data_IF_420279913213
#
_entry.id   IF_420279913213
#
_cell.length_a   1.000
_cell.length_b   1.000
_cell.length_c   1.000
_cell.angle_alpha   90.00
_cell.angle_beta   90.00
_cell.angle_gamma   90.00
#
_symmetry.space_group_name_H-M   'P 1'
#
loop_
_entity.id
_entity.type
_entity.pdbx_description
1 polymer ?
#
# COMPACT_ATOMS: atom_id res chain seq x y z
N UNK A 1 -16.56 -18.43 -2.08
CA UNK A 1 -16.77 -17.99 -3.25
C UNK A 1 -16.67 -18.72 -4.46
N UNK A 2 -17.24 -18.61 -6.13
CA UNK A 2 -16.73 -19.42 -6.95
C UNK A 2 -15.74 -18.80 -7.38
N UNK A 3 -14.61 -19.04 -7.64
CA UNK A 3 -13.47 -18.20 -8.24
C UNK A 3 -12.91 -18.94 -9.56
N UNK A 4 -12.79 -17.49 -10.27
CA UNK A 4 -12.32 -18.03 -11.78
C UNK A 4 -11.19 -19.21 -11.51
N UNK A 5 -10.47 -20.09 -12.43
CA UNK A 5 -9.44 -20.31 -12.90
C UNK A 5 -8.35 -19.62 -12.87
N UNK A 6 -8.56 -18.53 -13.64
CA UNK A 6 -7.49 -17.06 -13.46
C UNK A 6 -7.18 -16.56 -12.47
N UNK A 7 -8.12 -16.22 -11.68
CA UNK A 7 -8.29 -15.83 -10.25
C UNK A 7 -7.46 -16.70 -9.23
N UNK A 8 -7.59 -17.60 -9.69
CA UNK A 8 -7.48 -18.66 -8.49
C UNK A 8 -5.87 -18.72 -8.70
N UNK A 9 -5.33 -18.77 -10.10
CA UNK A 9 -3.56 -18.32 -10.63
C UNK A 9 -3.06 -17.69 -10.01
N UNK A 10 -3.81 -16.32 -10.38
CA UNK A 10 -4.04 -14.99 -9.65
C UNK A 10 -3.57 -15.17 -8.35
N UNK A 11 -4.03 -15.45 -7.37
CA UNK A 11 -4.05 -15.21 -6.10
C UNK A 11 -2.97 -16.50 -4.97
N UNK A 12 -2.76 -17.54 -5.94
CA UNK A 12 -1.79 -18.47 -5.57
C UNK A 12 -0.44 -18.40 -6.38
N UNK A 13 -0.15 -17.63 -6.91
CA UNK A 13 1.06 -16.91 -7.26
C UNK A 13 1.44 -15.75 -6.57
N UNK A 14 0.56 -15.00 -5.63
CA UNK A 14 1.11 -13.95 -5.39
C UNK A 14 0.96 -13.86 -3.62
N UNK A 15 0.22 -15.21 -2.81
CA UNK A 15 -0.31 -15.62 -1.49
C UNK A 15 0.88 -16.78 -1.13
N UNK A 16 0.96 -17.92 -1.72
CA UNK A 16 1.95 -18.82 -1.50
C UNK A 16 3.15 -19.27 -2.54
N UNK A 17 3.17 -18.87 -3.82
CA UNK A 17 4.46 -18.82 -4.63
C UNK A 17 4.96 -17.49 -4.59
N UNK A 18 6.29 -17.52 -5.26
CA UNK A 18 7.40 -16.54 -5.51
C UNK A 18 6.04 -15.85 -6.72
N UNK A 19 6.46 -14.58 -6.86
CA UNK A 19 5.74 -14.11 -7.97
C UNK A 19 6.69 -14.54 -9.34
N UNK A 20 5.86 -14.40 -10.24
CA UNK A 20 6.45 -15.20 -11.40
C UNK A 20 7.90 -14.02 -12.25
N UNK A 21 8.43 -14.86 -13.02
CA UNK A 21 9.78 -14.00 -13.75
C UNK A 21 9.23 -13.27 -14.14
N UNK A 22 9.73 -11.97 -14.49
CA UNK A 22 9.37 -10.60 -15.45
C UNK A 22 9.56 -11.06 -16.31
N UNK A 23 8.37 -10.55 -17.38
CA UNK A 23 8.45 -11.41 -18.34
C UNK A 23 7.73 -12.65 -18.53
N UNK A 24 6.78 -13.37 -17.87
CA UNK A 24 6.00 -14.46 -17.90
C UNK A 24 4.67 -13.93 -17.42
N UNK A 25 4.51 -12.45 -17.48
CA UNK A 25 3.35 -12.03 -17.52
C UNK A 25 2.14 -12.59 -17.75
N UNK A 26 1.08 -12.96 -17.19
CA UNK A 26 -0.32 -13.52 -18.01
C UNK A 26 -0.68 -12.61 -19.37
N UNK A 27 0.14 -13.47 -20.83
CA UNK A 27 0.16 -12.29 -21.82
C UNK A 27 -1.53 -12.07 -22.48
N UNK A 28 -2.40 -12.55 -21.42
CA UNK A 28 -3.85 -12.47 -21.56
C UNK A 28 -4.52 -11.35 -21.04
N UNK A 29 -3.42 -10.09 -20.54
CA UNK A 29 -3.54 -8.73 -19.70
C UNK A 29 -4.04 -7.78 -20.63
N UNK A 30 -5.75 -8.24 -21.16
CA UNK A 30 -6.10 -7.02 -21.89
C UNK A 30 -7.34 -6.28 -21.41
N UNK A 31 -7.21 -7.01 -19.84
CA UNK A 31 -8.46 -6.04 -18.62
C UNK A 31 -7.89 -5.53 -17.92
N UNK A 32 -6.63 -5.60 -17.64
CA UNK A 32 -5.78 -4.82 -16.66
C UNK A 32 -5.83 -6.20 -15.26
N UNK A 33 -4.06 -6.09 -14.22
CA UNK A 33 -4.65 -6.62 -13.30
C UNK A 33 -5.16 -6.10 -11.75
N UNK A 34 -6.18 -4.65 -11.89
CA UNK A 34 -6.99 -4.12 -11.33
C UNK A 34 -7.86 -4.97 -10.75
N UNK A 35 -8.80 -5.86 -11.45
CA UNK A 35 -9.93 -6.92 -11.02
C UNK A 35 -9.23 -8.28 -10.21
N UNK A 36 -8.30 -8.52 -10.84
CA UNK A 36 -7.64 -9.71 -9.66
C UNK A 36 -6.84 -9.38 -8.74
N UNK A 37 -6.40 -7.82 -8.31
CA UNK A 37 -5.77 -7.74 -7.01
C UNK A 37 -7.23 -7.31 -6.32
N UNK A 38 -8.45 -6.49 -6.85
CA UNK A 38 -9.30 -6.59 -6.29
C UNK A 38 -10.12 -7.66 -5.32
N UNK A 39 -9.75 -8.76 -6.11
CA UNK A 39 -10.31 -10.32 -5.60
C UNK A 39 -9.40 -10.60 -4.87
N UNK A 40 -8.28 -10.45 -4.74
CA UNK A 40 -7.40 -10.78 -3.60
C UNK A 40 -7.33 -10.00 -2.72
N UNK A 41 -7.73 -8.81 -2.58
CA UNK A 41 -7.74 -7.93 -1.27
C UNK A 41 -9.04 -8.64 -0.69
N UNK A 42 -10.00 -8.61 -1.24
CA UNK A 42 -11.38 -9.23 -0.89
C UNK A 42 -11.04 -10.99 0.21
N UNK A 43 -10.34 -11.72 -0.95
CA UNK A 43 -10.49 -12.98 -0.63
C UNK A 43 -9.06 -12.84 0.95
N UNK A 44 -8.52 -11.98 0.70
CA UNK A 44 -7.54 -11.62 2.25
C UNK A 44 -8.68 -10.97 3.62
N UNK A 45 -9.47 -10.02 2.95
CA UNK A 45 -10.68 -9.28 3.82
C UNK A 45 -11.47 -11.03 4.63
N UNK A 46 -11.90 -11.55 3.51
CA UNK A 46 -13.01 -12.64 3.96
C UNK A 46 -11.93 -13.76 4.91
N UNK A 47 -11.08 -14.01 4.31
CA UNK A 47 -9.93 -14.79 4.98
C UNK A 47 -9.94 -14.62 6.67
N UNK A 48 -9.84 -13.28 6.52
CA UNK A 48 -9.17 -12.97 8.26
C UNK A 48 -10.58 -12.92 8.97
N UNK A 49 -11.38 -12.45 8.32
CA UNK A 49 -12.74 -12.60 9.38
C UNK A 49 -13.16 -13.78 9.56
N UNK A 50 -13.02 -14.82 8.23
CA UNK A 50 -13.40 -16.36 9.07
C UNK A 50 -12.13 -17.12 10.29
N UNK A 51 -11.17 -15.91 10.18
CA UNK A 51 -10.05 -16.20 11.17
C UNK A 51 -10.58 -16.16 12.55
N UNK A 52 -10.38 -14.60 12.41
CA UNK A 52 -11.31 -13.93 13.62
C UNK A 52 -12.89 -14.59 14.57
N UNK A 53 -13.32 -15.10 13.73
CA UNK A 53 -14.40 -15.78 14.42
C UNK A 53 -14.52 -16.91 14.50
N UNK A 54 -12.80 -17.97 14.20
CA UNK A 54 -12.84 -18.81 14.91
C UNK A 54 -11.77 -19.09 16.00
N UNK A 55 -11.05 -17.62 16.11
CA UNK A 55 -10.19 -17.68 17.15
C UNK A 55 -10.58 -17.20 18.97
N UNK A 56 -9.82 -16.77 19.44
CA UNK A 56 -10.32 -16.39 21.21
C UNK A 56 -9.87 -15.18 20.95
N UNK A 57 -11.14 -14.17 22.21
CA UNK A 57 -11.55 -12.93 21.71
C UNK A 57 -10.16 -11.70 22.43
N UNK A 58 -9.30 -12.32 22.85
CA UNK A 58 -8.22 -11.65 23.68
C UNK A 58 -7.27 -10.56 22.43
N UNK A 59 -7.50 -10.38 21.00
CA UNK A 59 -6.90 -9.83 20.29
C UNK A 59 -7.85 -8.84 19.46
N UNK A 60 -9.15 -8.72 19.83
CA UNK A 60 -9.92 -8.42 18.70
C UNK A 60 -9.31 -6.89 18.25
N UNK A 61 -9.00 -6.08 18.71
CA UNK A 61 -8.78 -4.63 18.47
C UNK A 61 -7.78 -4.59 17.05
N UNK A 62 -6.70 -5.05 17.52
CA UNK A 62 -5.74 -5.30 16.41
C UNK A 62 -6.01 -6.16 15.36
N UNK A 63 -7.08 -6.88 15.53
CA UNK A 63 -7.46 -7.37 14.08
C UNK A 63 -8.94 -6.83 13.94
N UNK A 64 -9.71 -5.73 14.55
CA UNK A 64 -10.99 -4.53 14.10
C UNK A 64 -10.22 -3.63 13.25
N UNK A 65 -8.93 -3.02 13.59
CA UNK A 65 -7.90 -2.35 12.69
C UNK A 65 -7.71 -2.67 11.30
N UNK A 66 -7.15 -3.97 11.06
CA UNK A 66 -6.40 -4.55 10.67
C UNK A 66 -7.56 -4.82 9.28
N UNK A 67 -8.98 -5.60 9.89
CA UNK A 67 -9.80 -5.36 9.07
C UNK A 67 -10.60 -3.96 8.45
N UNK A 68 -10.43 -3.48 9.10
CA UNK A 68 -10.83 -1.36 8.82
C UNK A 68 -10.07 -0.98 7.54
N UNK A 69 -8.74 -1.18 7.84
CA UNK A 69 -7.72 -1.29 6.69
C UNK A 69 -7.88 -1.89 5.38
N UNK A 70 -8.12 -3.03 5.41
CA UNK A 70 -8.83 -3.49 4.69
C UNK A 70 -9.95 -2.89 3.43
N UNK A 71 -10.55 -2.77 4.18
CA UNK A 71 -12.02 -2.25 3.81
C UNK A 71 -11.62 -0.85 3.29
N UNK A 72 -11.27 -0.15 3.84
CA UNK A 72 -11.36 1.01 3.70
C UNK A 72 -9.80 0.97 1.98
N UNK A 73 -8.88 0.03 1.99
CA UNK A 73 -8.21 -0.20 0.74
C UNK A 73 -8.66 -0.47 -0.55
N UNK A 74 -9.93 -1.57 -0.39
CA UNK A 74 -10.73 -1.81 -1.52
C UNK A 74 -11.98 -1.01 -1.97
N UNK A 75 -12.24 -0.09 -0.61
CA UNK A 75 -12.92 1.41 -1.23
C UNK A 75 -12.21 1.90 -2.04
N UNK A 76 -11.29 2.41 -1.64
CA UNK A 76 -10.44 3.70 -2.37
C UNK A 76 -10.05 3.32 -3.50
N UNK A 77 -9.76 1.76 -4.10
CA UNK A 77 -9.10 1.58 -5.45
C UNK A 77 -9.99 1.17 -6.40
N UNK A 78 -11.18 2.35 -6.62
CA UNK A 78 -11.86 2.45 -7.97
C UNK A 78 -10.83 2.33 -9.00
N UNK A 79 -10.78 1.51 -9.85
CA UNK A 79 -9.95 1.15 -11.16
C UNK A 79 -8.46 1.49 -11.02
N UNK A 80 -7.78 1.49 -10.23
CA UNK A 80 -6.47 1.64 -10.04
C UNK A 80 -6.18 3.51 -9.29
N UNK A 81 -6.98 3.99 -9.84
CA UNK A 81 -6.97 5.56 -8.83
C UNK A 81 -7.61 5.56 -7.69
N UNK A 82 -6.86 6.35 -6.95
CA UNK A 82 -6.72 6.57 -5.48
C UNK A 82 -8.03 7.80 -5.93
N UNK A 83 -9.19 7.55 -5.07
CA UNK A 83 -10.10 8.65 -4.83
C UNK A 83 -10.13 9.78 -4.09
N UNK A 84 -9.70 11.11 -4.11
CA UNK A 84 -9.19 12.26 -3.56
C UNK A 84 -10.47 11.91 -2.03
N UNK A 85 -11.91 12.15 -2.53
CA UNK A 85 -12.60 12.54 -1.78
C UNK A 85 -13.08 11.24 -0.58
N UNK A 86 -12.53 9.72 -1.04
CA UNK A 86 -13.13 8.81 -0.22
C UNK A 86 -11.74 9.03 0.86
N UNK A 87 -10.57 9.17 -0.11
CA UNK A 87 -9.02 9.14 1.01
C UNK A 87 -9.84 10.75 2.00
N UNK A 88 -9.64 11.87 1.41
CA UNK A 88 -9.91 12.39 2.97
C UNK A 88 -10.84 12.06 3.64
N UNK A 89 -11.77 11.87 3.62
CA UNK A 89 -12.61 10.85 4.62
C UNK A 89 -11.93 9.82 4.95
N UNK A 90 -11.07 8.78 4.70
CA UNK A 90 -10.67 8.17 5.39
C UNK A 90 -10.08 8.19 6.65
N UNK A 91 -9.10 9.59 5.95
CA UNK A 91 -8.28 9.95 6.80
C UNK A 91 -8.54 10.91 7.94
N UNK A 92 -10.00 11.59 7.51
CA UNK A 92 -10.54 12.16 9.12
C UNK A 92 -11.06 10.96 9.91
N UNK A 93 -11.47 10.05 9.33
CA UNK A 93 -11.73 9.23 10.33
C UNK A 93 -11.00 7.92 11.08
N UNK A 94 -9.78 7.89 10.55
CA UNK A 94 -8.34 7.23 11.34
C UNK A 94 -8.35 7.13 12.77
N UNK A 95 -8.98 8.10 13.87
CA UNK A 95 -9.44 8.03 14.99
C UNK A 95 -10.19 6.32 15.33
N UNK A 96 -11.25 6.49 14.48
CA UNK A 96 -12.10 5.70 14.69
C UNK A 96 -12.01 4.40 13.95
N UNK A 97 -11.26 3.91 12.70
CA UNK A 97 -10.65 3.24 12.28
C UNK A 97 -9.58 2.38 12.75
N UNK A 98 -8.46 3.31 13.51
CA UNK A 98 -7.38 2.82 13.98
C UNK A 98 -6.47 3.62 13.01
N UNK A 99 -6.34 2.65 12.13
CA UNK A 99 -5.06 2.83 10.41
C UNK A 99 -5.65 3.36 9.26
N UNK A 100 -5.33 3.38 8.65
CA UNK A 100 -5.33 3.78 6.83
C UNK A 100 -4.11 3.23 6.80
N UNK A 101 -4.12 2.78 5.37
CA UNK A 101 -2.59 2.10 4.37
C UNK A 101 -3.69 2.62 2.97
N UNK A 102 -1.92 3.06 1.90
CA UNK A 102 -2.61 3.39 0.76
C UNK A 102 -0.68 2.84 -0.29
N UNK A 103 -1.07 1.76 -1.17
CA UNK A 103 0.03 1.77 -1.54
C UNK A 103 -0.14 2.73 -2.97
N UNK A 104 1.26 3.52 -2.99
CA UNK A 104 1.25 4.41 -4.46
C UNK A 104 2.15 3.98 -4.87
N UNK A 105 1.34 3.59 -6.17
CA UNK A 105 2.22 2.64 -7.13
C UNK A 105 3.32 3.18 -8.15
N UNK A 106 3.18 4.36 -8.52
CA UNK A 106 3.67 5.49 -9.08
C UNK A 106 4.96 5.44 -8.42
N UNK A 107 4.97 5.49 -7.07
CA UNK A 107 6.36 5.43 -6.38
C UNK A 107 7.00 4.56 -5.47
N UNK A 108 6.11 3.40 -5.52
CA UNK A 108 6.29 1.97 -5.36
C UNK A 108 6.80 1.98 -3.73
N UNK A 109 5.85 2.99 -3.46
CA UNK A 109 5.53 3.41 -1.84
C UNK A 109 4.87 2.99 -0.99
N UNK A 110 4.65 2.84 0.38
CA UNK A 110 3.63 1.91 1.15
C UNK A 110 3.38 3.17 2.00
N UNK A 111 2.23 3.43 2.38
CA UNK A 111 2.10 4.56 3.28
C UNK A 111 1.03 4.26 3.84
N UNK A 112 1.36 4.58 5.11
CA UNK A 112 0.22 3.97 6.33
C UNK A 112 0.36 4.90 7.58
N UNK A 113 -0.96 5.18 7.82
CA UNK A 113 -1.17 6.35 9.08
C UNK A 113 -1.49 5.22 10.05
N UNK A 114 -1.26 5.52 11.26
CA UNK A 114 -2.29 4.64 12.69
C UNK A 114 -2.10 5.47 13.33
N UNK A 115 -3.29 5.64 14.60
CA UNK A 115 -3.82 6.46 15.57
C UNK A 115 -2.79 5.93 16.97
N UNK A 116 -1.89 6.58 17.40
CA UNK A 116 -1.94 6.37 18.90
C UNK A 116 -2.78 7.14 19.97
N UNK A 117 -3.50 6.48 20.49
CA UNK A 117 -4.45 6.82 21.28
C UNK A 117 -3.90 7.01 22.65
N UNK A 118 -2.49 6.61 22.75
CA UNK A 118 -2.49 6.83 24.27
C UNK A 118 -1.89 8.31 24.18
N UNK A 119 -1.27 8.76 22.79
CA UNK A 119 -0.42 10.07 22.92
C UNK A 119 -1.02 11.32 22.35
N UNK A 120 -2.54 10.93 22.10
CA UNK A 120 -3.12 11.44 21.09
C UNK A 120 -2.44 11.74 19.40
N UNK A 121 -1.62 11.20 18.74
CA UNK A 121 -1.06 11.24 17.86
C UNK A 121 -1.42 10.17 16.23
N UNK A 122 -1.34 11.00 15.24
CA UNK A 122 -1.17 10.01 13.74
C UNK A 122 0.19 10.29 13.86
N UNK A 123 0.85 8.79 13.44
CA UNK A 123 2.21 8.28 13.29
C UNK A 123 2.00 7.91 11.28
N UNK A 124 2.53 8.75 11.13
CA UNK A 124 2.06 8.89 9.16
C UNK A 124 4.08 7.93 9.12
N UNK A 125 4.22 7.10 8.09
CA UNK A 125 5.32 6.01 7.89
C UNK A 125 5.37 6.14 6.04
N UNK A 126 5.99 6.11 5.64
CA UNK A 126 6.28 6.09 4.49
C UNK A 126 7.43 4.91 3.95
N UNK A 127 7.46 3.83 3.22
CA UNK A 127 8.56 2.85 2.69
C UNK A 127 8.41 2.60 1.48
N UNK A 128 9.18 1.92 1.04
CA UNK A 128 9.30 1.61 -0.59
C UNK A 128 8.72 -0.26 -0.38
N UNK A 129 8.19 -0.27 -1.34
CA UNK A 129 7.61 -1.72 -0.89
C UNK A 129 8.28 -2.90 -1.79
N UNK A 130 8.51 -2.62 -3.04
CA UNK A 130 9.86 -3.37 -3.22
C UNK A 130 11.23 -3.19 -3.26
N UNK A 131 12.16 -3.80 -3.26
CA UNK A 131 13.41 -3.00 -3.35
C UNK A 131 14.05 -2.49 -4.98
N UNK A 132 14.56 -1.53 -4.92
CA UNK A 132 14.78 -1.21 -6.47
C UNK A 132 15.95 -2.25 -6.88
N UNK A 133 15.70 -2.69 -8.51
CA UNK A 133 16.35 -3.45 -9.02
C UNK A 133 17.97 -3.49 -9.44
N UNK A 134 18.65 -2.35 -8.82
CA UNK A 134 19.77 -1.97 -8.95
C UNK A 134 20.56 -2.40 -7.39
N UNK A 135 19.33 -2.62 -6.86
CA UNK A 135 20.24 -2.61 -4.73
C UNK A 135 19.89 -4.29 -4.96
N UNK A 136 18.69 -4.60 -5.70
CA UNK A 136 19.13 -6.59 -6.02
C UNK A 136 20.08 -6.98 -6.74
N UNK A 137 20.11 -6.46 -7.94
CA UNK A 137 21.28 -6.65 -8.83
C UNK A 137 22.48 -6.59 -7.66
N UNK A 138 23.00 -5.99 -7.07
CA UNK A 138 24.47 -5.10 -6.73
C UNK A 138 24.60 -5.92 -5.51
N UNK A 139 23.80 -6.64 -4.52
CA UNK A 139 23.97 -7.20 -3.34
C UNK A 139 24.15 -8.57 -3.74
N UNK A 140 25.70 -8.56 -2.87
CA UNK A 140 26.08 -9.85 -2.78
C UNK A 140 25.85 -10.72 -1.73
N UNK A 141 24.49 -10.93 -1.58
CA UNK A 141 23.79 -12.13 -0.70
C UNK A 141 22.58 -11.09 0.05
N UNK A 142 21.90 -11.52 1.14
CA UNK A 142 20.53 -10.69 1.36
C UNK A 142 20.63 -9.18 1.69
N UNK A 143 19.36 -8.74 1.21
CA UNK A 143 19.20 -7.28 1.34
C UNK A 143 18.89 -7.12 1.96
N UNK A 144 19.87 -5.86 2.94
CA UNK A 144 18.74 -5.50 4.11
C UNK A 144 18.16 -4.29 4.15
N UNK A 145 16.46 -4.21 4.18
CA UNK A 145 15.83 -3.10 3.97
C UNK A 145 15.28 -2.46 5.58
N UNK A 146 15.27 -1.55 5.61
CA UNK A 146 14.66 -0.76 7.17
C UNK A 146 13.34 -0.28 7.02
N UNK A 147 12.87 -0.67 8.35
CA UNK A 147 11.33 0.32 7.83
C UNK A 147 11.12 1.04 9.47
N UNK A 148 10.03 1.47 9.13
CA UNK A 148 9.67 2.50 7.92
C UNK A 148 10.63 3.12 7.40
N UNK A 149 10.67 3.74 6.00
CA UNK A 149 11.62 4.14 5.66
C UNK A 149 11.81 5.78 5.91
N UNK A 150 10.75 6.43 6.46
CA UNK A 150 10.15 7.87 7.45
C UNK A 150 9.29 7.16 7.99
N UNK A 151 9.27 8.12 9.35
CA UNK A 151 7.92 8.28 10.29
C UNK A 151 7.72 9.47 10.79
N UNK A 152 6.68 10.23 10.62
CA UNK A 152 6.31 11.58 11.21
C UNK A 152 5.00 11.43 12.30
N UNK A 153 5.25 11.71 13.05
CA UNK A 153 4.37 11.90 13.80
C UNK A 153 3.41 13.40 14.29
N UNK A 154 2.40 13.53 14.03
CA UNK A 154 1.31 15.00 14.40
C UNK A 154 0.45 14.70 14.90
N UNK A 155 -0.28 16.06 15.82
CA UNK A 155 -0.94 15.67 17.11
C UNK A 155 -2.53 14.85 16.23
N UNK A 156 -3.31 14.48 17.02
CA UNK A 156 -4.34 13.47 16.48
C UNK A 156 -5.53 14.99 16.27
N UNK A 157 -5.40 15.91 16.81
CA UNK A 157 -6.10 17.10 16.41
C UNK A 157 -5.94 17.22 14.58
N UNK A 158 -5.44 17.26 14.15
CA UNK A 158 -4.86 17.24 12.81
C UNK A 158 -5.90 16.44 11.74
N UNK A 159 -6.53 15.80 11.83
CA UNK A 159 -7.39 15.50 11.26
C UNK A 159 -8.99 15.41 11.54
N UNK A 160 -8.94 16.27 12.24
CA UNK A 160 -10.23 17.20 12.63
C UNK A 160 -10.09 18.15 11.51
N UNK A 161 -9.05 18.62 10.84
CA UNK A 161 -8.19 20.09 10.35
C UNK A 161 -8.98 19.13 8.69
N UNK A 162 -10.20 20.02 8.26
CA UNK A 162 -10.71 19.50 7.27
C UNK A 162 -9.66 20.34 5.86
N UNK A 163 -8.79 20.88 6.26
CA UNK A 163 -8.29 21.58 5.38
C UNK A 163 -6.97 20.50 5.22
N UNK A 164 -6.47 20.04 6.02
CA UNK A 164 -5.20 19.16 5.89
C UNK A 164 -5.72 18.07 5.61
N UNK A 165 -6.77 17.49 5.94
CA UNK A 165 -7.10 16.22 5.48
C UNK A 165 -7.57 16.02 3.66
N UNK A 166 -7.56 17.07 3.10
CA UNK A 166 -7.85 17.68 1.68
C UNK A 166 -6.36 17.46 1.29
N UNK A 167 -5.42 18.57 1.60
CA UNK A 167 -4.41 18.71 0.90
C UNK A 167 -3.57 17.33 1.08
N UNK A 168 -3.34 16.92 2.40
CA UNK A 168 -2.79 15.61 2.41
C UNK A 168 -3.29 14.51 1.10
N UNK A 169 -4.95 14.59 1.22
CA UNK A 169 -5.56 13.62 -0.11
C UNK A 169 -4.94 13.69 -1.32
N UNK A 170 -5.37 14.99 -1.64
CA UNK A 170 -4.76 15.80 -3.04
C UNK A 170 -3.29 15.16 -2.99
N UNK A 171 -2.30 15.23 -2.29
CA UNK A 171 -1.09 15.03 -2.39
C UNK A 171 -0.85 13.37 -2.65
N UNK A 172 -1.10 12.83 -1.87
CA UNK A 172 -1.05 11.71 -2.14
C UNK A 172 -1.72 10.76 -3.14
N UNK A 173 -2.73 11.15 -3.82
CA UNK A 173 -3.91 10.77 -4.96
C UNK A 173 -2.56 11.07 -6.01
N UNK A 174 -2.57 13.00 -5.92
CA UNK A 174 -1.46 13.13 -7.14
C UNK A 174 -0.09 11.77 -7.51
N UNK A 175 0.31 11.72 -6.00
CA UNK A 175 1.23 10.56 -6.22
C UNK A 175 1.40 9.35 -6.88
N UNK A 176 -0.07 9.47 -6.69
CA UNK A 176 -0.21 7.93 -7.37
C UNK A 176 -0.41 7.86 -8.68
N UNK A 177 -0.34 9.31 -9.28
CA UNK A 177 -0.56 9.25 -10.92
C UNK A 177 0.67 10.14 -11.17
N UNK A 178 1.44 10.34 -10.64
CA UNK A 178 2.83 11.49 -11.00
C UNK A 178 3.97 10.05 -11.52
N UNK A 179 4.24 9.88 -12.55
CA UNK A 179 5.12 8.98 -13.16
C UNK A 179 6.38 9.90 -12.77
N UNK A 180 7.50 9.39 -11.74
CA UNK A 180 8.59 9.61 -11.47
C UNK A 180 9.98 8.36 -12.29
N UNK A 181 10.51 8.98 -13.28
CA UNK A 181 11.20 8.08 -13.66
C UNK A 181 12.12 7.07 -13.30
N UNK A 182 12.70 8.00 -11.94
CA UNK A 182 13.33 6.77 -10.84
C UNK A 182 12.63 5.79 -9.79
N UNK A 183 11.33 6.37 -10.35
CA UNK A 183 10.45 5.01 -9.30
C UNK A 183 10.05 3.82 -10.06
N UNK A 184 10.57 4.14 -11.42
CA UNK A 184 10.20 2.59 -12.60
C UNK A 184 10.95 1.72 -12.54
N UNK A 185 10.66 0.46 -11.83
CA UNK A 185 11.89 -0.49 -12.29
C UNK A 185 12.42 -0.85 -13.65
N UNK A 186 13.49 0.16 -14.23
CA UNK A 186 13.87 0.09 -15.60
C UNK A 186 15.18 -0.84 -16.24
N UNK A 187 14.99 -1.81 -16.16
CA UNK A 187 15.67 -2.87 -16.78
C UNK A 187 17.02 -1.83 -17.07
N UNK A 188 18.33 -2.02 -16.52
CA UNK A 188 19.43 -0.95 -17.21
C UNK A 188 19.50 -1.70 -18.56
N UNK A 189 19.86 -0.43 -19.11
CA UNK A 189 20.75 -0.76 -20.81
C UNK A 189 22.07 0.09 -20.21
N UNK A 190 23.03 -0.53 -20.24
CA UNK A 190 24.78 -0.93 -20.11
C UNK A 190 24.67 0.98 -20.64
N UNK A 191 25.25 1.55 -19.54
CA UNK A 191 25.55 3.19 -19.87
C UNK A 191 25.37 4.52 -19.15
N UNK A 192 24.30 4.45 -18.70
CA UNK A 192 23.57 5.77 -17.60
C UNK A 192 24.21 5.91 -15.71
N UNK A 193 25.41 7.23 -15.71
CA UNK A 193 25.80 6.84 -14.11
C UNK A 193 24.32 7.66 -13.53
N UNK A 194 24.40 7.67 -12.44
CA UNK A 194 23.38 8.25 -11.50
C UNK A 194 22.85 9.09 -11.25
N UNK A 195 21.69 9.40 -10.63
CA UNK A 195 21.00 10.50 -9.93
C UNK A 195 20.09 10.15 -8.83
N UNK A 196 20.07 10.75 -7.63
CA UNK A 196 19.14 11.17 -6.20
C UNK A 196 17.85 9.92 -5.70
N UNK A 197 17.91 10.68 -4.50
CA UNK A 197 16.95 9.68 -3.78
C UNK A 197 15.55 9.87 -4.05
N UNK A 198 14.63 9.29 -4.67
CA UNK A 198 13.21 9.57 -4.92
C UNK A 198 12.11 9.85 -3.67
N UNK A 199 11.87 10.92 -3.18
CA UNK A 199 10.59 11.11 -1.96
C UNK A 199 10.54 11.29 -0.83
N UNK A 200 12.18 10.60 0.50
CA UNK A 200 12.18 10.49 1.61
C UNK A 200 12.30 12.11 1.68
N UNK A 201 12.54 13.58 0.60
CA UNK A 201 12.28 15.00 0.76
C UNK A 201 10.81 15.64 0.67
N UNK A 202 10.36 14.57 0.03
CA UNK A 202 8.77 15.74 -0.20
C UNK A 202 7.65 15.40 0.63
N UNK A 203 7.34 14.47 1.87
CA UNK A 203 6.61 14.02 2.99
C UNK A 203 6.88 14.93 4.10
N UNK A 204 7.95 15.70 4.16
CA UNK A 204 8.00 16.56 5.51
C UNK A 204 8.20 17.81 5.14
#
# INVERSE_FOLDING_TARGET
>A
MSMSKHSFKFIFNHVFLPPLLPGYDDEDEKDGEWPLERTLHRFVLETLESFIQKGSKETDEAWTVAISMLENWIELDKKGVVCKDTLARIISNIKAHGAAALYIRAQNCGWVAYYDKTGDKVILDAFEVSPRAKDVVAAPGSLLRQFPGQSVAISGSMLEDARFCTELSNTLARLSTEDVAEMIPSHPKPGYQSLKSGILSTLV
#
